data_IF_671409465439
#
_entry.id   IF_671409465439
#
_cell.length_a   1.000
_cell.length_b   1.000
_cell.length_c   1.000
_cell.angle_alpha   90.00
_cell.angle_beta   90.00
_cell.angle_gamma   90.00
#
_symmetry.space_group_name_H-M   'P 1'
#
loop_
_entity.id
_entity.type
_entity.pdbx_description
1 polymer ?
#
# COMPACT_ATOMS: atom_id res chain seq x y z
N UNK A 1 -15.25 -16.84 54.39
CA UNK A 1 -15.00 -18.37 53.81
C UNK A 1 -16.25 -18.07 52.98
N UNK A 2 -15.80 -18.84 51.51
CA UNK A 2 -17.09 -18.92 51.05
C UNK A 2 -17.73 -20.12 51.26
N UNK A 3 -18.88 -20.12 51.10
CA UNK A 3 -19.50 -21.52 51.20
C UNK A 3 -19.36 -22.33 50.07
N UNK A 4 -19.22 -23.73 50.33
CA UNK A 4 -18.84 -24.95 49.02
C UNK A 4 -20.19 -24.38 48.31
N UNK A 5 -21.14 -24.17 48.57
CA UNK A 5 -22.58 -23.85 47.77
C UNK A 5 -22.47 -22.87 46.68
N UNK A 6 -21.76 -21.75 46.99
CA UNK A 6 -21.46 -20.55 46.28
C UNK A 6 -20.28 -20.79 45.29
N UNK A 7 -19.51 -21.76 45.85
CA UNK A 7 -17.97 -21.80 45.15
C UNK A 7 -19.18 -22.97 43.37
N UNK A 8 -19.55 -23.71 43.74
CA UNK A 8 -20.71 -24.47 42.57
C UNK A 8 -21.15 -23.81 41.54
N UNK A 9 -21.98 -22.62 42.45
CA UNK A 9 -22.97 -21.80 41.31
C UNK A 9 -22.25 -21.20 40.56
N UNK A 10 -21.41 -20.46 41.26
CA UNK A 10 -20.40 -19.82 40.15
C UNK A 10 -19.15 -20.55 39.24
N UNK A 11 -19.38 -21.62 39.40
CA UNK A 11 -18.63 -22.18 38.18
C UNK A 11 -19.86 -22.87 37.44
N UNK A 12 -20.69 -23.28 37.34
CA UNK A 12 -22.13 -23.35 37.02
C UNK A 12 -22.52 -22.28 35.62
N UNK A 13 -22.47 -20.98 36.78
CA UNK A 13 -22.63 -19.94 35.53
C UNK A 13 -21.63 -19.70 34.74
N UNK A 14 -19.87 -20.13 35.02
CA UNK A 14 -19.15 -19.56 34.41
C UNK A 14 -19.31 -20.73 33.04
N UNK A 15 -19.64 -22.03 33.47
CA UNK A 15 -19.55 -23.51 32.21
C UNK A 15 -20.89 -22.71 31.27
N UNK A 16 -21.82 -21.94 31.74
CA UNK A 16 -22.93 -21.41 31.09
C UNK A 16 -22.42 -20.10 29.59
N UNK A 17 -21.74 -19.48 30.68
CA UNK A 17 -21.03 -18.54 29.69
C UNK A 17 -19.98 -18.79 28.83
N UNK A 18 -18.99 -19.76 29.23
CA UNK A 18 -18.37 -20.39 27.96
C UNK A 18 -19.22 -21.14 27.14
N UNK A 19 -19.78 -21.47 27.76
CA UNK A 19 -21.38 -22.71 26.51
C UNK A 19 -21.58 -21.30 24.92
N UNK A 20 -21.98 -20.39 25.70
CA UNK A 20 -22.28 -19.08 25.50
C UNK A 20 -21.49 -18.75 24.26
N UNK A 21 -20.33 -18.49 24.26
CA UNK A 21 -18.83 -17.95 24.19
C UNK A 21 -18.93 -18.77 22.61
N UNK A 22 -18.48 -20.25 23.20
CA UNK A 22 -18.04 -21.10 22.21
C UNK A 22 -19.20 -21.01 21.08
N UNK A 23 -20.82 -21.08 21.08
CA UNK A 23 -22.09 -20.69 19.91
C UNK A 23 -21.62 -19.78 19.09
N UNK A 24 -21.16 -18.96 20.11
CA UNK A 24 -21.02 -17.46 18.91
C UNK A 24 -19.94 -17.09 18.38
N UNK A 25 -18.86 -17.90 18.41
CA UNK A 25 -17.42 -17.97 17.96
C UNK A 25 -17.70 -19.17 16.85
N UNK A 26 -18.76 -20.11 16.87
CA UNK A 26 -19.43 -20.91 15.60
C UNK A 26 -20.08 -20.44 14.89
N UNK A 27 -20.92 -19.43 15.39
CA UNK A 27 -21.32 -18.90 14.81
C UNK A 27 -20.63 -17.66 13.67
N UNK A 28 -19.60 -17.37 14.05
CA UNK A 28 -18.56 -16.29 13.13
C UNK A 28 -18.14 -16.76 12.60
N UNK A 29 -17.88 -18.22 12.61
CA UNK A 29 -16.90 -19.06 11.93
C UNK A 29 -18.21 -19.63 10.47
N UNK A 30 -19.13 -19.83 10.38
CA UNK A 30 -20.25 -20.33 9.66
C UNK A 30 -20.54 -18.75 8.86
N UNK A 31 -20.61 -17.66 9.59
CA UNK A 31 -20.71 -16.26 8.73
C UNK A 31 -19.39 -16.27 7.57
N UNK A 32 -18.39 -16.30 8.69
CA UNK A 32 -17.10 -16.29 7.71
C UNK A 32 -17.42 -17.22 5.99
N UNK A 33 -17.54 -18.57 6.42
CA UNK A 33 -17.21 -19.63 5.63
C UNK A 33 -18.48 -18.98 4.41
N UNK A 34 -19.60 -18.63 4.86
CA UNK A 34 -20.65 -18.34 3.97
C UNK A 34 -20.61 -16.59 3.52
N UNK A 35 -19.43 -15.83 3.69
CA UNK A 35 -18.77 -14.46 2.99
C UNK A 35 -17.30 -14.97 2.10
N UNK A 36 -18.68 -15.83 1.17
CA UNK A 36 -17.58 -16.10 -0.44
C UNK A 36 -18.42 -14.84 -1.10
N UNK A 37 -17.58 -13.86 -0.04
CA UNK A 37 -17.17 -12.41 -1.45
C UNK A 37 -17.04 -12.63 -2.66
N UNK A 38 -17.80 -12.61 -3.55
CA UNK A 38 -17.63 -12.56 -5.03
C UNK A 38 -15.98 -12.21 -5.30
N UNK A 39 -15.13 -13.37 -5.33
CA UNK A 39 -13.84 -12.93 -5.86
C UNK A 39 -13.89 -12.09 -7.10
N UNK A 40 -13.98 -10.99 -7.01
CA UNK A 40 -13.99 -10.16 -8.47
C UNK A 40 -12.66 -10.38 -9.16
N UNK A 41 -12.33 -11.50 -9.71
CA UNK A 41 -11.65 -11.56 -10.50
C UNK A 41 -11.52 -10.14 -11.63
N UNK A 42 -10.80 -9.35 -10.94
CA UNK A 42 -10.27 -8.08 -11.72
C UNK A 42 -9.10 -8.66 -12.66
N UNK A 43 -9.60 -9.53 -14.13
CA UNK A 43 -8.80 -9.67 -14.99
C UNK A 43 -8.12 -8.70 -14.97
N UNK A 44 -6.67 -8.69 -14.46
CA UNK A 44 -6.08 -7.64 -15.03
C UNK A 44 -5.34 -7.73 -16.11
N UNK A 45 -6.20 -6.69 -16.87
CA UNK A 45 -5.38 -6.69 -18.29
C UNK A 45 -4.28 -5.99 -18.15
N UNK A 46 -2.90 -6.53 -18.67
CA UNK A 46 -1.52 -6.52 -18.71
C UNK A 46 -1.65 -5.04 -19.34
N UNK A 47 -1.70 -4.07 -19.12
CA UNK A 47 -1.42 -2.71 -19.77
C UNK A 47 -0.45 -2.28 -19.70
N UNK A 48 0.75 -2.84 -19.40
CA UNK A 48 2.06 -2.67 -19.76
C UNK A 48 2.54 -1.50 -18.39
N UNK A 49 1.55 -0.72 -18.32
CA UNK A 49 1.62 -0.13 -17.08
C UNK A 49 2.62 -0.09 -15.78
N UNK A 50 2.41 -1.10 -15.22
CA UNK A 50 3.03 -1.64 -14.73
C UNK A 50 4.78 -1.79 -15.15
N UNK A 51 4.92 -2.15 -15.93
CA UNK A 51 6.12 -2.38 -16.58
C UNK A 51 7.15 -0.78 -16.60
N UNK A 52 6.20 0.13 -17.48
CA UNK A 52 6.43 1.93 -17.51
C UNK A 52 6.62 2.11 -16.29
N UNK A 53 5.94 2.06 -14.96
CA UNK A 53 6.38 2.26 -13.70
C UNK A 53 7.43 1.79 -13.31
N UNK A 54 7.94 0.85 -13.32
CA UNK A 54 8.79 -0.15 -12.62
C UNK A 54 10.45 0.71 -13.88
N UNK A 55 9.85 0.73 -15.18
CA UNK A 55 11.08 1.20 -16.00
C UNK A 55 11.49 2.65 -15.69
N UNK A 56 10.44 3.92 -15.24
CA UNK A 56 10.55 4.69 -14.70
C UNK A 56 10.91 4.98 -13.51
N UNK A 57 10.87 4.11 -12.70
CA UNK A 57 11.32 4.52 -11.46
C UNK A 57 13.10 3.76 -11.14
N UNK A 58 12.97 3.26 -11.96
CA UNK A 58 15.36 2.55 -12.28
C UNK A 58 15.58 3.53 -12.78
N UNK A 59 14.73 4.38 -14.04
CA UNK A 59 15.43 5.65 -14.58
C UNK A 59 15.88 6.40 -13.57
N UNK A 60 14.70 6.84 -12.90
CA UNK A 60 14.96 7.87 -11.79
C UNK A 60 15.67 7.80 -10.83
N UNK A 61 15.75 6.00 -10.32
CA UNK A 61 16.85 5.80 -8.96
C UNK A 61 18.50 5.72 -9.63
N UNK A 62 18.48 5.48 -10.67
CA UNK A 62 19.93 4.99 -11.47
C UNK A 62 20.96 6.51 -12.21
N UNK A 63 20.02 7.11 -12.66
CA UNK A 63 20.09 8.39 -13.76
C UNK A 63 20.21 9.51 -12.99
N UNK A 64 19.66 9.88 -12.07
CA UNK A 64 19.48 11.10 -11.41
C UNK A 64 19.95 11.03 -9.85
N UNK A 65 20.52 12.48 -9.50
CA UNK A 65 20.81 12.42 -8.46
C UNK A 65 19.99 12.63 -7.26
N UNK A 66 20.36 12.48 -6.36
CA UNK A 66 18.83 13.24 -4.88
C UNK A 66 18.82 14.51 -5.29
N UNK A 67 19.58 15.49 -5.89
CA UNK A 67 19.17 16.77 -5.57
C UNK A 67 18.34 17.13 -6.92
N UNK A 68 18.76 16.44 -7.97
CA UNK A 68 18.18 16.28 -9.50
C UNK A 68 17.06 16.18 -9.51
N UNK A 69 16.15 14.74 -8.56
CA UNK A 69 14.90 14.25 -7.98
C UNK A 69 14.23 15.25 -7.60
N UNK A 70 14.99 16.39 -6.48
CA UNK A 70 14.14 17.36 -6.01
C UNK A 70 13.89 18.37 -7.11
N UNK A 71 14.51 18.70 -7.83
CA UNK A 71 14.82 19.66 -8.93
C UNK A 71 12.88 19.32 -9.36
N UNK A 72 13.36 18.09 -9.76
CA UNK A 72 12.53 17.53 -10.68
C UNK A 72 10.98 17.65 -10.31
N UNK A 73 11.10 16.91 -8.80
CA UNK A 73 9.61 17.03 -8.01
C UNK A 73 9.29 18.42 -7.88
N UNK A 74 9.80 19.50 -7.58
CA UNK A 74 9.98 21.03 -7.91
C UNK A 74 8.82 21.38 -8.59
N UNK A 75 9.96 21.06 -9.78
CA UNK A 75 9.65 21.50 -11.58
C UNK A 75 7.91 20.69 -12.27
N UNK A 76 7.57 19.90 -11.15
CA UNK A 76 6.27 19.23 -11.58
C UNK A 76 5.22 19.55 -10.46
N UNK A 77 5.37 20.74 -9.53
CA UNK A 77 4.48 20.89 -8.56
C UNK A 77 4.48 20.52 -7.48
N UNK A 78 5.40 19.34 -6.95
CA UNK A 78 5.06 18.79 -6.14
C UNK A 78 6.64 19.19 -4.62
N UNK A 79 6.16 18.96 -3.66
CA UNK A 79 7.23 19.30 -2.50
C UNK A 79 8.01 17.80 -2.18
N UNK A 80 9.40 18.04 -2.11
CA UNK A 80 10.14 16.99 -1.72
C UNK A 80 9.64 16.49 -0.21
N UNK A 81 9.67 17.52 0.58
CA UNK A 81 8.84 17.38 1.84
C UNK A 81 7.84 16.33 2.52
N UNK A 82 6.96 16.32 1.49
CA UNK A 82 5.91 15.71 1.09
C UNK A 82 6.03 14.04 0.58
N UNK A 83 6.96 14.23 0.20
CA UNK A 83 7.18 12.85 -0.60
C UNK A 83 8.18 11.58 -0.17
N UNK A 84 9.05 12.18 0.26
CA UNK A 84 10.47 12.04 1.57
C UNK A 84 10.22 11.63 2.46
N UNK A 85 10.61 10.71 3.19
CA UNK A 85 11.12 10.59 4.50
C UNK A 85 12.83 11.38 4.71
N UNK A 86 12.98 11.92 5.63
CA UNK A 86 14.24 12.56 6.05
C UNK A 86 15.46 11.22 5.64
N UNK A 87 14.94 10.26 5.57
CA UNK A 87 15.68 8.70 5.96
C UNK A 87 15.40 7.68 4.45
N UNK A 88 14.47 8.48 3.48
CA UNK A 88 14.07 7.79 2.21
C UNK A 88 15.42 7.82 1.59
N UNK A 89 15.82 6.75 0.70
CA UNK A 89 16.98 5.89 0.03
C UNK A 89 16.49 6.19 -1.32
N UNK A 90 17.61 6.83 -2.59
CA UNK A 90 17.27 7.46 -3.78
C UNK A 90 16.26 6.39 -4.30
N UNK A 91 16.36 4.89 -4.54
CA UNK A 91 15.27 4.20 -4.76
C UNK A 91 14.08 4.16 -4.48
N UNK A 92 13.78 4.61 -3.05
CA UNK A 92 12.74 4.46 -2.38
C UNK A 92 12.09 6.12 -2.60
N UNK A 93 12.82 7.06 -2.97
CA UNK A 93 12.38 8.42 -3.32
C UNK A 93 11.48 8.42 -4.42
N UNK A 94 12.06 7.82 -5.90
CA UNK A 94 11.94 7.76 -7.04
C UNK A 94 10.41 6.77 -7.24
N UNK A 95 10.29 6.41 -5.94
CA UNK A 95 8.92 5.26 -6.03
C UNK A 95 7.79 5.95 -5.49
N UNK A 96 7.98 6.61 -4.42
CA UNK A 96 7.15 7.28 -3.60
C UNK A 96 6.91 8.92 -4.54
N UNK A 97 8.06 9.41 -5.47
CA UNK A 97 8.01 10.27 -6.28
C UNK A 97 6.85 9.67 -7.37
N UNK A 98 7.38 9.08 -7.55
CA UNK A 98 5.82 8.45 -8.66
C UNK A 98 4.64 8.27 -8.39
N UNK A 99 4.50 7.72 -6.93
CA UNK A 99 2.80 7.26 -6.69
C UNK A 99 2.42 8.86 -6.54
N UNK A 100 3.54 9.53 -5.66
CA UNK A 100 2.94 10.92 -5.41
C UNK A 100 2.50 12.02 -7.12
N UNK A 101 3.01 11.54 -8.18
CA UNK A 101 2.77 12.10 -9.47
C UNK A 101 1.40 11.38 -9.59
N UNK A 102 0.92 9.99 -9.57
CA UNK A 102 -0.05 9.46 -9.99
C UNK A 102 -1.25 10.05 -8.92
N UNK A 103 -0.86 10.35 -7.80
CA UNK A 103 -2.22 10.43 -6.87
C UNK A 103 -2.54 11.82 -7.06
N UNK A 104 -1.50 12.80 -7.52
CA UNK A 104 -2.03 14.17 -8.27
C UNK A 104 -2.04 14.69 -9.38
N UNK A 105 -2.37 13.10 -10.40
CA UNK A 105 -2.55 13.72 -12.11
C UNK A 105 -1.32 14.19 -12.46
N UNK A 106 -0.02 14.15 -11.87
CA UNK A 106 0.94 15.12 -12.53
C UNK A 106 2.48 13.88 -13.44
N UNK A 107 1.47 12.63 -13.51
CA UNK A 107 2.26 11.41 -13.84
C UNK A 107 3.52 11.25 -15.57
N UNK A 108 2.26 12.41 -16.17
CA UNK A 108 2.75 12.86 -17.90
C UNK A 108 3.59 13.82 -17.79
N UNK A 109 3.32 14.54 -16.59
CA UNK A 109 4.19 16.06 -16.29
C UNK A 109 6.04 15.64 -16.13
N UNK A 110 5.96 14.78 -15.06
CA UNK A 110 6.62 13.48 -14.45
C UNK A 110 7.68 13.02 -15.91
N UNK A 111 7.13 12.63 -16.66
CA UNK A 111 7.70 11.59 -17.84
C UNK A 111 8.08 12.65 -18.82
N UNK A 112 7.40 13.99 -19.16
CA UNK A 112 7.94 14.70 -20.32
C UNK A 112 9.46 15.44 -19.42
N UNK A 113 8.89 15.54 -18.15
CA UNK A 113 10.35 16.36 -17.34
C UNK A 113 11.30 15.71 -17.48
N UNK A 114 11.25 14.14 -17.17
CA UNK A 114 12.45 13.52 -17.33
C UNK A 114 13.11 13.14 -18.70
N UNK A 115 12.02 13.28 -19.95
CA UNK A 115 12.13 12.91 -21.15
C UNK A 115 13.10 14.02 -21.71
N UNK A 116 12.86 15.15 -21.39
CA UNK A 116 13.43 16.88 -21.22
C UNK A 116 15.20 16.52 -20.87
N UNK A 117 15.37 16.01 -19.52
CA UNK A 117 16.73 16.19 -19.06
C UNK A 117 17.20 15.18 -19.45
N UNK A 118 16.77 14.62 -19.86
CA UNK A 118 17.35 12.74 -20.61
C UNK A 118 16.88 12.21 -21.33
N UNK A 119 16.73 12.89 -22.56
CA UNK A 119 16.08 12.59 -23.90
C UNK A 119 16.72 11.09 -24.61
N UNK A 120 17.99 10.65 -24.45
CA UNK A 120 18.95 9.64 -24.92
C UNK A 120 18.14 8.24 -23.82
N UNK A 121 17.57 8.46 -22.86
CA UNK A 121 16.73 7.45 -21.94
C UNK A 121 15.73 6.91 -23.04
N UNK A 122 15.16 7.69 -24.31
CA UNK A 122 13.77 7.40 -25.07
C UNK A 122 14.29 7.43 -26.33
N UNK A 123 15.18 8.06 -26.82
CA UNK A 123 15.44 8.05 -28.07
C UNK A 123 15.94 6.56 -28.67
N UNK A 124 15.21 5.69 -28.83
CA UNK A 124 15.27 4.29 -29.48
C UNK A 124 14.77 4.24 -30.92
N UNK A 125 14.67 5.47 -31.64
CA UNK A 125 14.47 5.37 -32.61
C UNK A 125 15.32 6.14 -34.03
#
# INVERSE_FOLDING_TARGET
MLDRKSIVDRLESLERVVADLARRVSDLESWRDNLKLPQVKKKRVDTGELKQKVLLADILANFFSQEELYDITFRIGLYPEHIASKTSTLPAYAWELIHAAINNGRLDLLYQTVKEKRPFLFDNE
#
